data_IF_037548441600
#
_entry.id   IF_037548441600
#
_cell.length_a   1.000
_cell.length_b   1.000
_cell.length_c   1.000
_cell.angle_alpha   90.00
_cell.angle_beta   90.00
_cell.angle_gamma   90.00
#
_symmetry.space_group_name_H-M   'P 1'
#
loop_
_entity.id
_entity.type
_entity.pdbx_description
1 polymer ?
#
# COMPACT_ATOMS: atom_id res chain seq x y z
N UNK A 1 2.52 -27.20 9.67
CA UNK A 1 1.74 -26.29 9.22
C UNK A 1 1.62 -26.28 7.83
N UNK A 2 -0.03 -25.95 7.17
CA UNK A 2 0.35 -25.76 6.08
C UNK A 2 0.08 -24.45 5.40
N UNK A 3 1.12 -24.06 5.06
CA UNK A 3 1.27 -22.85 4.24
C UNK A 3 -0.02 -22.26 3.60
N UNK A 4 -0.94 -22.80 2.99
CA UNK A 4 -2.34 -22.82 2.43
C UNK A 4 -3.56 -23.25 2.76
N UNK A 5 -4.31 -22.43 3.50
CA UNK A 5 -6.28 -22.76 3.83
C UNK A 5 -6.29 -24.21 3.14
N UNK A 6 -6.66 -24.97 3.56
CA UNK A 6 -7.73 -25.96 3.01
C UNK A 6 -9.09 -25.78 3.05
N UNK A 7 -9.86 -24.81 3.41
CA UNK A 7 -11.18 -24.40 3.69
C UNK A 7 -11.01 -23.08 2.31
N UNK A 8 -12.33 -23.13 1.60
CA UNK A 8 -12.39 -22.64 0.51
C UNK A 8 -13.08 -20.62 1.33
N UNK A 9 -13.37 -21.14 2.51
CA UNK A 9 -13.58 -19.56 2.93
C UNK A 9 -12.29 -18.65 3.39
N UNK A 10 -11.26 -19.46 4.14
CA UNK A 10 -10.00 -18.86 4.50
C UNK A 10 -9.15 -18.56 3.27
N UNK A 11 -9.47 -19.62 2.00
CA UNK A 11 -8.69 -18.81 1.03
C UNK A 11 -8.84 -17.58 0.23
N UNK A 12 -9.94 -16.94 0.39
CA UNK A 12 -10.69 -15.73 0.02
C UNK A 12 -10.26 -14.60 1.11
N UNK A 13 -10.25 -14.89 2.29
CA UNK A 13 -9.06 -14.19 3.31
C UNK A 13 -7.79 -13.97 3.14
N UNK A 14 -7.45 -14.81 2.98
CA UNK A 14 -5.68 -14.91 2.65
C UNK A 14 -5.44 -14.71 1.12
N UNK A 15 -5.91 -14.75 0.32
CA UNK A 15 -5.70 -14.15 -0.99
C UNK A 15 -6.35 -12.32 -1.01
N UNK A 16 -7.15 -12.03 -0.14
CA UNK A 16 -7.36 -10.54 0.24
C UNK A 16 -6.47 -9.70 0.65
N UNK A 17 -5.92 -10.60 1.83
CA UNK A 17 -4.58 -10.26 2.95
C UNK A 17 -3.55 -10.24 1.83
N UNK A 18 -3.34 -10.63 1.00
CA UNK A 18 -2.04 -10.89 0.21
C UNK A 18 -2.11 -9.40 -1.06
N UNK A 19 -3.72 -9.17 -1.20
CA UNK A 19 -3.50 -8.30 -2.30
C UNK A 19 -3.70 -7.13 -1.46
N UNK A 20 -3.69 -6.96 -0.40
CA UNK A 20 -3.44 -5.46 0.49
C UNK A 20 -2.26 -4.99 0.83
N UNK A 21 -1.65 -6.80 0.68
CA UNK A 21 -0.32 -6.28 1.64
C UNK A 21 0.94 -5.55 0.08
N UNK A 22 0.48 -6.27 -1.48
CA UNK A 22 0.77 -5.90 -2.29
C UNK A 22 0.43 -4.43 -2.84
N UNK A 23 -0.84 -4.02 -2.71
CA UNK A 23 -1.46 -2.91 -3.39
C UNK A 23 -0.81 -1.38 -2.30
N UNK A 24 -0.76 -1.90 -0.66
CA UNK A 24 -0.06 -1.11 -0.15
C UNK A 24 1.51 -1.11 -0.12
N UNK A 25 1.92 -1.71 -0.41
CA UNK A 25 3.43 -1.66 -0.60
C UNK A 25 3.52 -1.00 -1.84
N UNK A 26 3.03 -0.89 -2.79
CA UNK A 26 2.99 -0.52 -4.16
C UNK A 26 2.64 0.66 -4.26
N UNK A 27 1.74 1.16 -3.55
CA UNK A 27 1.22 2.58 -2.96
C UNK A 27 2.46 3.33 -2.09
N UNK A 28 3.32 2.73 -1.52
CA UNK A 28 4.03 3.41 -0.30
C UNK A 28 5.27 3.80 -1.67
N UNK A 29 5.86 2.34 -2.19
CA UNK A 29 7.05 2.77 -3.03
C UNK A 29 7.22 2.95 -4.00
N UNK A 30 6.16 3.41 -4.92
CA UNK A 30 6.09 4.03 -6.53
C UNK A 30 6.16 5.68 -6.26
N UNK A 31 5.48 6.58 -5.07
CA UNK A 31 5.73 7.71 -5.03
C UNK A 31 7.21 7.89 -4.31
N UNK A 32 8.02 6.98 -3.40
CA UNK A 32 8.88 7.33 -2.71
C UNK A 32 9.77 7.31 -3.54
N UNK A 33 9.85 5.70 -4.80
CA UNK A 33 10.89 5.77 -5.27
C UNK A 33 11.27 6.89 -6.47
N UNK A 34 10.00 7.74 -6.84
CA UNK A 34 9.80 8.45 -7.85
C UNK A 34 10.39 9.66 -7.34
N UNK A 35 9.52 10.32 -6.06
CA UNK A 35 10.29 11.46 -5.54
C UNK A 35 11.70 11.54 -5.05
N UNK A 36 12.25 10.21 -4.58
CA UNK A 36 13.98 10.33 -4.08
C UNK A 36 14.74 10.47 -5.47
N UNK A 37 14.13 9.67 -5.71
CA UNK A 37 15.09 9.65 -7.91
C UNK A 37 14.98 11.10 -8.20
N UNK A 38 13.76 11.65 -8.61
CA UNK A 38 14.03 12.79 -8.83
C UNK A 38 14.69 13.90 -7.71
N UNK A 39 14.39 14.00 -6.72
CA UNK A 39 15.09 14.67 -5.37
C UNK A 39 16.47 14.54 -5.73
N UNK A 40 17.64 13.49 -5.82
CA UNK A 40 18.82 13.13 -6.11
C UNK A 40 19.19 13.91 -7.47
N UNK A 41 18.11 13.59 -8.39
CA UNK A 41 18.92 14.06 -10.01
C UNK A 41 19.08 15.57 -9.68
N UNK A 42 17.80 16.33 -9.25
CA UNK A 42 17.97 17.81 -8.92
C UNK A 42 19.18 17.76 -7.95
N UNK A 43 19.25 17.34 -7.09
CA UNK A 43 20.68 17.21 -5.87
C UNK A 43 22.03 17.09 -6.71
N UNK A 44 21.99 16.35 -7.99
CA UNK A 44 23.38 16.61 -9.03
C UNK A 44 23.49 17.53 -9.70
N UNK A 45 22.58 18.47 -10.32
CA UNK A 45 22.38 18.94 -10.86
C UNK A 45 22.84 20.73 -10.18
N UNK A 46 22.57 20.44 -8.92
CA UNK A 46 22.32 22.19 -8.53
C UNK A 46 23.28 21.99 -7.32
N UNK A 47 24.11 20.76 -6.93
CA UNK A 47 25.21 21.24 -6.32
C UNK A 47 25.01 21.37 -4.37
N UNK A 48 23.49 20.97 -4.40
CA UNK A 48 23.19 21.22 -2.64
C UNK A 48 23.54 20.16 -1.65
N UNK A 49 23.50 19.94 -0.65
CA UNK A 49 23.56 19.11 0.37
C UNK A 49 21.67 18.65 0.46
N UNK A 50 21.59 17.30 0.83
CA UNK A 50 20.43 16.15 0.35
C UNK A 50 19.22 16.89 0.55
N UNK A 51 19.05 18.09 0.53
CA UNK A 51 17.61 18.98 0.81
C UNK A 51 16.17 18.46 0.14
N UNK A 52 16.83 18.17 -1.66
CA UNK A 52 15.76 17.90 -2.10
C UNK A 52 15.36 16.54 -2.20
N UNK A 53 16.04 15.83 -2.21
CA UNK A 53 15.45 14.57 -1.97
C UNK A 53 14.94 14.03 -0.21
N UNK A 54 15.15 15.05 0.96
CA UNK A 54 14.75 15.10 2.19
C UNK A 54 13.21 15.29 1.92
N UNK A 55 12.96 16.31 0.92
CA UNK A 55 11.94 17.55 0.67
C UNK A 55 10.99 16.34 -0.40
N UNK A 56 11.39 15.82 -1.04
CA UNK A 56 10.74 14.20 -1.92
C UNK A 56 10.24 13.72 -0.65
N UNK A 57 10.73 13.00 0.13
CA UNK A 57 10.61 11.64 0.65
C UNK A 57 9.54 12.14 1.39
N UNK A 58 9.43 13.72 2.20
CA UNK A 58 8.33 13.95 2.90
C UNK A 58 6.95 14.42 1.32
N UNK A 59 6.93 14.78 0.65
CA UNK A 59 6.25 14.94 0.06
C UNK A 59 5.58 13.33 -0.81
N UNK A 60 6.41 12.50 -0.82
CA UNK A 60 5.93 11.12 -1.19
C UNK A 60 4.86 10.35 -0.13
N UNK A 61 5.50 10.73 1.62
CA UNK A 61 4.85 10.38 2.70
C UNK A 61 3.40 10.91 3.14
N UNK A 62 3.37 11.84 2.43
CA UNK A 62 2.28 12.92 2.31
C UNK A 62 1.30 11.97 1.76
N UNK A 63 1.71 12.10 0.51
CA UNK A 63 1.02 11.66 -0.83
C UNK A 63 0.42 10.17 -0.71
N UNK A 64 1.51 9.71 -0.12
CA UNK A 64 1.31 7.94 0.53
C UNK A 64 0.42 7.79 1.44
N UNK A 65 0.29 8.35 2.36
CA UNK A 65 -0.48 8.50 3.97
C UNK A 65 -2.09 8.81 3.26
N UNK A 66 -2.25 9.91 2.27
CA UNK A 66 -3.76 10.25 1.62
C UNK A 66 -4.01 8.82 1.12
N UNK A 67 -2.96 8.76 0.18
CA UNK A 67 -3.44 7.40 -0.63
C UNK A 67 -4.42 6.44 0.40
N UNK A 68 -3.14 5.86 1.54
CA UNK A 68 -3.02 4.25 2.24
C UNK A 68 -4.23 4.74 3.04
N UNK A 69 -5.37 5.90 3.39
CA UNK A 69 -6.88 5.59 3.74
C UNK A 69 -7.39 6.11 3.12
N UNK A 70 -7.80 6.51 2.06
CA UNK A 70 -8.77 6.24 1.08
C UNK A 70 -9.16 4.55 0.59
N UNK A 71 -7.83 3.74 0.59
CA UNK A 71 -7.26 2.42 0.24
C UNK A 71 -8.59 1.64 1.50
N UNK A 72 -7.27 1.96 2.73
CA UNK A 72 -7.88 1.24 4.28
C UNK A 72 -9.53 1.33 4.19
N UNK A 73 -9.93 2.37 4.05
CA UNK A 73 -11.59 2.42 3.98
C UNK A 73 -12.29 1.43 3.47
N UNK A 74 -12.13 1.68 1.78
CA UNK A 74 -11.95 -0.02 1.11
C UNK A 74 -12.23 -0.68 1.36
N UNK A 75 -10.95 -1.51 1.53
CA UNK A 75 -11.19 -2.67 2.30
C UNK A 75 -11.72 -2.73 2.84
N UNK A 76 -11.38 -2.09 4.38
CA UNK A 76 -12.40 -2.40 5.31
C UNK A 76 -14.20 -3.13 5.28
N UNK A 77 -14.63 -1.99 4.17
CA UNK A 77 -15.89 -2.49 3.50
C UNK A 77 -16.00 -3.40 2.57
N UNK A 78 -14.96 -3.70 1.91
CA UNK A 78 -14.46 -5.02 0.92
C UNK A 78 -14.60 -6.23 1.65
N UNK A 79 -14.01 -6.05 3.22
CA UNK A 79 -14.25 -7.14 3.76
C UNK A 79 -15.06 -7.47 4.95
N UNK A 80 -16.23 -6.53 4.98
CA UNK A 80 -17.45 -6.44 5.89
C UNK A 80 -18.30 -7.56 4.91
N UNK A 81 -18.24 -7.01 3.69
CA UNK A 81 -19.19 -7.55 2.87
C UNK A 81 -19.13 -9.05 2.35
N UNK A 82 -17.87 -9.43 2.30
CA UNK A 82 -17.31 -10.75 2.62
C UNK A 82 -17.51 -11.40 3.48
N UNK A 83 -17.57 -11.02 5.08
CA UNK A 83 -18.44 -11.66 6.38
C UNK A 83 -19.55 -11.62 5.60
N UNK A 84 -20.94 -10.63 5.44
CA UNK A 84 -21.84 -10.50 5.39
C UNK A 84 -22.48 -11.74 4.35
N UNK A 85 -21.87 -11.86 3.63
CA UNK A 85 -21.80 -12.92 2.05
C UNK A 85 -21.62 -14.38 2.21
N UNK A 86 -20.85 -14.49 3.39
CA UNK A 86 -20.45 -16.40 3.73
C UNK A 86 -21.48 -16.35 5.15
N UNK A 87 -21.73 -15.09 6.10
CA UNK A 87 -22.98 -15.61 7.18
C UNK A 87 -24.10 -15.62 6.55
N UNK A 88 -24.99 -15.27 5.64
CA UNK A 88 -25.68 -15.53 4.39
C UNK A 88 -25.86 -16.37 3.88
N UNK A 89 -24.93 -17.79 3.73
CA UNK A 89 -24.90 -19.08 3.38
C UNK A 89 -24.50 -19.90 4.37
N UNK A 90 -24.79 -19.93 5.76
CA UNK A 90 -25.09 -20.63 6.42
C UNK A 90 -26.50 -20.98 6.47
#
# INVERSE_FOLDING_TARGET
MALFPLDPKDRKYTLMGLRIVGDFGATIAVPVVLFVLTGQWLEGKYGHAPWFTVGGFILAALLSGKMIYKKAKAYGKEYQELDKKDGNKK
#
